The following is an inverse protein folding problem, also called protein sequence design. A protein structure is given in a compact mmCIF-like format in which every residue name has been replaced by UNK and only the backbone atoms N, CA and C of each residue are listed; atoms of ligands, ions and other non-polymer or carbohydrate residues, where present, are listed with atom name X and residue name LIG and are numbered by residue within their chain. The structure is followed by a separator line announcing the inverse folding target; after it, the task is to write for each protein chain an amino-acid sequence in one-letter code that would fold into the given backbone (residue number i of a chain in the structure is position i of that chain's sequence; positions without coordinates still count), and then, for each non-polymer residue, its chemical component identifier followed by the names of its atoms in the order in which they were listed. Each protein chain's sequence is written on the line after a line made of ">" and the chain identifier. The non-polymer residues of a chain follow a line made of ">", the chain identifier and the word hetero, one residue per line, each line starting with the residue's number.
data_IF_606639763216
#
_entry.id   IF_606639763216
#
_cell.length_a   1.000
_cell.length_b   1.000
_cell.length_c   1.000
_cell.angle_alpha   90.00
_cell.angle_beta   90.00
_cell.angle_gamma   90.00
#
_symmetry.space_group_name_H-M   'P 1'
#
loop_
_entity.id
_entity.type
_entity.pdbx_description
1 polymer ?
#
# COMPACT_ATOMS: atom_id res chain seq x y z
N UNK A 1 33.04 -28.63 12.85
CA UNK A 1 31.87 -27.17 12.82
C UNK A 1 31.33 -26.93 11.46
N UNK A 2 30.40 -27.94 10.85
CA UNK A 2 29.64 -27.30 9.58
C UNK A 2 29.40 -25.71 10.12
N UNK A 3 29.62 -25.07 9.24
CA UNK A 3 28.95 -23.72 9.45
C UNK A 3 27.75 -23.92 8.72
N UNK A 4 26.75 -23.55 9.77
CA UNK A 4 25.31 -23.21 9.83
C UNK A 4 24.81 -21.68 9.52
N UNK A 5 25.54 -21.25 8.27
CA UNK A 5 25.00 -19.58 8.13
C UNK A 5 23.54 -20.06 7.44
N UNK A 6 22.61 -19.22 7.83
CA UNK A 6 21.20 -19.82 6.78
C UNK A 6 21.74 -18.96 5.39
N UNK A 7 20.84 -19.55 4.61
CA UNK A 7 21.38 -19.57 3.12
C UNK A 7 20.61 -17.95 3.20
N UNK A 8 21.85 -17.11 2.55
CA UNK A 8 21.31 -15.21 2.30
C UNK A 8 20.15 -15.43 1.71
N UNK A 9 19.16 -14.98 1.92
CA UNK A 9 18.21 -14.38 1.34
C UNK A 9 17.93 -14.24 -0.44
N UNK A 10 17.73 -14.65 -1.28
CA UNK A 10 17.86 -14.18 -2.69
C UNK A 10 17.71 -12.87 -2.36
N UNK A 11 18.75 -11.68 -2.38
CA UNK A 11 18.95 -10.40 -2.89
C UNK A 11 17.95 -10.13 -4.24
N UNK A 12 17.07 -9.07 -4.16
CA UNK A 12 16.24 -8.64 -5.16
C UNK A 12 16.52 -8.65 -6.51
N UNK A 13 16.46 -8.65 -7.61
CA UNK A 13 16.99 -8.89 -9.06
C UNK A 13 17.35 -7.18 -9.18
N UNK A 14 18.47 -6.67 -9.35
CA UNK A 14 18.95 -5.65 -9.75
C UNK A 14 18.21 -4.91 -10.19
N UNK A 15 17.40 -3.63 -10.11
CA UNK A 15 16.77 -2.82 -11.36
C UNK A 15 17.45 -2.60 -11.98
N UNK A 16 16.75 -2.93 -13.51
CA UNK A 16 17.25 -2.65 -15.22
C UNK A 16 17.22 -1.33 -14.53
N UNK A 17 18.86 -0.33 -14.74
CA UNK A 17 18.31 0.92 -14.88
C UNK A 17 18.07 1.64 -16.30
N UNK A 18 17.35 1.26 -17.12
CA UNK A 18 16.65 1.30 -18.27
C UNK A 18 15.44 0.96 -18.30
N UNK A 19 14.78 0.83 -16.99
CA UNK A 19 13.37 0.49 -17.44
C UNK A 19 12.21 1.63 -17.10
N UNK A 20 11.61 2.07 -17.42
CA UNK A 20 10.41 3.42 -17.71
C UNK A 20 10.11 3.38 -16.23
N UNK A 21 10.35 4.47 -15.66
CA UNK A 21 9.82 4.24 -14.29
C UNK A 21 8.24 5.62 -14.19
N UNK A 22 7.93 5.99 -15.25
CA UNK A 22 6.63 6.95 -15.23
C UNK A 22 5.49 6.21 -14.49
N UNK A 23 5.09 5.88 -14.88
CA UNK A 23 3.74 4.43 -14.18
C UNK A 23 4.16 4.34 -12.85
N UNK A 24 5.21 3.72 -12.65
CA UNK A 24 5.68 3.45 -11.19
C UNK A 24 5.52 4.06 -10.19
N UNK A 25 5.56 6.16 -11.01
CA UNK A 25 5.88 6.77 -9.70
C UNK A 25 4.90 7.82 -9.58
N UNK A 26 4.03 7.70 -11.09
CA UNK A 26 2.83 8.54 -11.18
C UNK A 26 1.29 7.61 -10.23
N UNK A 27 1.10 6.61 -10.55
CA UNK A 27 0.37 5.67 -9.67
C UNK A 27 0.25 6.22 -7.91
N UNK A 28 1.11 6.54 -7.44
CA UNK A 28 1.04 6.74 -5.98
C UNK A 28 0.83 8.52 -5.94
N UNK A 29 0.57 9.77 -6.71
CA UNK A 29 0.53 10.65 -6.85
C UNK A 29 -1.20 10.99 -6.01
N UNK A 30 -2.02 10.44 -6.82
CA UNK A 30 -3.78 10.87 -6.37
C UNK A 30 -4.17 9.77 -7.11
N UNK A 31 -5.68 9.76 -6.59
CA UNK A 31 -6.20 8.74 -7.51
C UNK A 31 -6.47 8.72 -9.24
N UNK A 32 -6.53 10.58 -9.31
CA UNK A 32 -6.31 10.40 -10.69
C UNK A 32 -5.14 9.82 -11.36
N UNK A 33 -3.51 10.09 -10.84
CA UNK A 33 -2.31 10.12 -10.98
C UNK A 33 -2.54 8.31 -11.27
N UNK A 34 -3.22 7.40 -10.81
CA UNK A 34 -3.39 5.84 -10.45
C UNK A 34 -3.99 5.30 -11.74
N UNK A 35 -5.30 6.24 -12.27
CA UNK A 35 -6.13 5.97 -13.50
C UNK A 35 -4.90 6.24 -14.73
N UNK A 36 -4.37 7.63 -14.59
CA UNK A 36 -3.03 8.14 -15.73
C UNK A 36 -2.18 7.03 -15.66
N UNK A 37 -1.71 6.21 -14.67
CA UNK A 37 -0.90 5.69 -14.55
C UNK A 37 -1.11 4.18 -15.24
N UNK A 38 -2.52 3.75 -15.50
CA UNK A 38 -2.85 2.73 -15.72
C UNK A 38 -2.59 2.55 -17.43
N UNK A 39 -3.12 3.87 -17.89
CA UNK A 39 -3.50 4.05 -19.31
C UNK A 39 -1.56 4.54 -19.90
N UNK A 40 -0.65 5.18 -19.19
CA UNK A 40 0.86 4.97 -19.68
C UNK A 40 1.40 3.47 -19.27
N UNK A 41 1.11 2.24 -18.84
CA UNK A 41 1.68 1.60 -18.29
C UNK A 41 0.59 0.27 -19.73
N UNK A 42 -0.15 0.58 -19.99
CA UNK A 42 -1.36 -0.05 -21.08
C UNK A 42 -0.43 0.58 -23.00
N UNK A 43 -0.22 1.75 -22.50
CA UNK A 43 0.00 1.92 -24.01
C UNK A 43 1.92 1.79 -23.75
N UNK A 44 2.79 1.21 -22.75
CA UNK A 44 4.20 0.87 -22.55
C UNK A 44 3.81 0.51 -21.51
N UNK A 45 4.10 -1.00 -21.59
CA UNK A 45 4.29 -1.79 -20.12
C UNK A 45 5.40 -2.45 -20.09
N UNK A 46 5.51 -2.02 -18.64
CA UNK A 46 6.82 -2.10 -17.89
C UNK A 46 6.28 -3.09 -16.51
N UNK A 47 7.43 -3.93 -15.96
CA UNK A 47 7.21 -4.67 -14.89
C UNK A 47 7.04 -3.99 -13.81
N UNK A 48 8.04 -2.90 -13.77
CA UNK A 48 7.95 -2.01 -12.65
C UNK A 48 6.41 -1.54 -12.27
N UNK A 49 5.87 -0.56 -13.67
CA UNK A 49 4.50 0.00 -13.92
C UNK A 49 3.59 -1.24 -13.18
N UNK A 50 3.37 -2.27 -14.18
CA UNK A 50 2.44 -3.44 -13.19
C UNK A 50 2.62 -3.67 -11.90
N UNK A 51 3.93 -4.01 -11.14
CA UNK A 51 3.94 -4.04 -9.82
C UNK A 51 3.68 -2.90 -8.90
N UNK A 52 3.95 -2.08 -9.28
CA UNK A 52 3.56 -0.67 -9.00
C UNK A 52 1.73 -0.40 -8.89
N UNK A 53 1.41 -0.49 -9.90
CA UNK A 53 0.12 -1.02 -10.43
C UNK A 53 -0.81 -1.25 -9.02
N UNK A 54 -0.68 -2.45 -9.18
CA UNK A 54 -0.68 -3.66 -8.21
C UNK A 54 -0.62 -3.44 -6.36
N UNK A 55 0.60 -2.70 -6.68
CA UNK A 55 0.45 -2.28 -4.97
C UNK A 55 -0.19 -1.16 -4.41
N UNK A 56 -0.83 -0.31 -5.67
CA UNK A 56 -1.43 0.85 -5.22
C UNK A 56 -2.93 0.75 -5.55
N UNK A 57 -3.19 -0.26 -6.04
CA UNK A 57 -4.59 -0.49 -6.04
C UNK A 57 -4.95 -1.74 -4.83
N UNK A 58 -4.25 -2.20 -4.20
CA UNK A 58 -4.27 -3.08 -2.82
C UNK A 58 -3.96 -2.07 -2.29
N UNK A 59 -3.18 -1.07 -1.97
CA UNK A 59 -3.53 0.24 -0.82
C UNK A 59 -4.48 1.06 -0.84
N UNK A 60 -5.06 1.73 -2.21
CA UNK A 60 -6.55 1.91 -2.32
C UNK A 60 -7.67 1.18 -1.87
N UNK A 61 -7.84 -0.01 -1.75
CA UNK A 61 -8.96 -0.88 -1.74
C UNK A 61 -8.93 -1.36 -0.11
N UNK A 62 -7.65 -1.30 0.52
CA UNK A 62 -7.65 -1.40 1.51
C UNK A 62 -7.84 -0.26 2.74
N UNK A 63 -7.17 0.72 1.83
CA UNK A 63 -8.50 2.12 2.51
C UNK A 63 -9.44 2.37 2.88
N UNK A 64 -9.92 1.86 1.90
CA UNK A 64 -11.52 2.33 1.50
C UNK A 64 -12.62 0.90 1.98
N UNK A 65 -11.74 -0.08 2.50
CA UNK A 65 -12.19 -1.03 3.18
C UNK A 65 -12.16 -0.86 4.61
N UNK A 66 -11.15 -0.19 4.95
CA UNK A 66 -10.75 -0.21 7.25
C UNK A 66 -11.74 1.35 7.34
N UNK A 67 -12.07 2.01 6.08
CA UNK A 67 -12.81 3.74 6.25
C UNK A 67 -14.25 2.87 6.41
N UNK A 68 -14.69 2.02 6.05
CA UNK A 68 -16.09 1.31 5.73
C UNK A 68 -16.36 1.17 7.42
N UNK A 69 -15.17 0.03 7.58
CA UNK A 69 -15.12 -0.56 8.57
C UNK A 69 -15.17 -0.06 10.43
N UNK A 70 -14.13 1.04 10.10
CA UNK A 70 -13.92 2.23 11.22
C UNK A 70 -15.15 2.98 10.86
N UNK A 71 -16.05 3.00 9.86
CA UNK A 71 -16.97 4.22 10.02
C UNK A 71 -18.65 3.45 10.93
N UNK A 72 -18.44 2.14 10.51
CA UNK A 72 -19.74 1.37 11.06
C UNK A 72 -19.53 1.31 12.68
N UNK A 73 -17.94 0.63 13.23
CA UNK A 73 -17.86 0.38 14.07
C UNK A 73 -17.71 1.42 15.31
N UNK A 74 -17.44 2.51 14.92
CA UNK A 74 -17.68 3.87 15.42
C UNK A 74 -18.96 4.74 15.44
N UNK A 75 -20.04 4.31 14.51
CA UNK A 75 -21.38 4.75 14.38
C UNK A 75 -22.38 3.93 15.64
N UNK A 76 -21.47 2.55 15.60
CA UNK A 76 -22.46 1.29 17.11
C UNK A 76 -22.17 1.62 18.15
N UNK A 77 -20.57 2.26 18.40
CA UNK A 77 -19.92 2.60 19.35
C UNK A 77 -21.07 3.82 20.25
N UNK A 78 -20.74 5.10 18.89
CA UNK A 78 -21.43 6.19 19.12
C UNK A 78 -22.98 6.07 19.72
N UNK A 79 -23.80 5.48 19.44
CA UNK A 79 -25.38 4.58 19.72
C UNK A 79 -24.81 4.21 20.98
N UNK A 80 -24.15 3.11 21.58
CA UNK A 80 -24.16 2.78 22.83
C UNK A 80 -23.26 3.68 23.70
N UNK A 81 -22.66 4.59 23.57
CA UNK A 81 -22.19 5.81 24.35
C UNK A 81 -22.80 6.77 24.32
N UNK A 82 -24.06 7.46 24.03
CA UNK A 82 -24.11 8.96 23.21
C UNK A 82 -24.71 9.12 24.87
N UNK A 83 -24.87 8.54 25.84
CA UNK A 83 -26.11 9.56 26.89
C UNK A 83 -24.78 8.32 28.20
N UNK A 84 -23.72 8.03 27.67
CA UNK A 84 -22.08 8.08 29.03
C UNK A 84 -21.34 8.90 28.91
N UNK A 85 -21.08 9.58 29.65
CA UNK A 85 -20.08 10.40 29.96
C UNK A 85 -18.90 9.64 29.91
N UNK A 86 -18.09 8.90 28.88
CA UNK A 86 -17.13 7.66 29.00
C UNK A 86 -15.79 8.13 28.29
N UNK A 87 -14.99 7.93 29.67
CA UNK A 87 -13.25 8.31 29.16
C UNK A 87 -12.92 7.89 27.89
N UNK A 88 -13.43 6.40 27.62
CA UNK A 88 -13.01 5.92 26.80
C UNK A 88 -13.51 6.47 25.34
N UNK A 89 -14.06 7.61 24.97
CA UNK A 89 -14.38 8.60 23.75
C UNK A 89 -13.13 9.22 23.64
N UNK A 90 -12.31 9.61 24.78
CA UNK A 90 -11.68 10.65 24.16
C UNK A 90 -10.26 9.47 23.56
N UNK A 91 -10.10 8.28 23.59
CA UNK A 91 -9.51 6.96 23.02
C UNK A 91 -9.78 7.13 21.13
N UNK A 92 -10.49 7.40 21.13
CA UNK A 92 -11.12 7.23 19.83
C UNK A 92 -9.99 8.41 18.72
N UNK A 93 -9.79 9.39 19.21
CA UNK A 93 -9.11 9.98 17.83
C UNK A 93 -7.96 9.46 17.97
N UNK A 94 -7.13 9.04 18.74
CA UNK A 94 -6.05 8.60 19.21
C UNK A 94 -5.80 7.18 18.31
N UNK A 95 -6.69 6.15 18.06
CA UNK A 95 -6.24 5.15 17.12
C UNK A 95 -7.13 5.71 15.63
N UNK A 96 -7.52 7.08 15.28
CA UNK A 96 -7.51 7.44 14.03
C UNK A 96 -6.55 7.66 13.51
N UNK A 97 -5.31 8.89 14.47
CA UNK A 97 -4.40 9.11 14.09
C UNK A 97 -3.46 7.72 14.02
N UNK A 98 -3.46 6.66 15.11
CA UNK A 98 -2.56 5.97 14.41
C UNK A 98 -2.28 5.20 13.56
N UNK A 99 -3.98 4.94 12.98
CA UNK A 99 -4.43 3.94 11.74
C UNK A 99 -3.86 5.42 10.91
N UNK A 100 -4.11 6.17 10.38
CA UNK A 100 -3.81 7.38 9.49
C UNK A 100 -2.23 7.24 9.41
N UNK A 101 -1.40 7.52 10.45
CA UNK A 101 -0.01 7.73 10.55
C UNK A 101 0.73 6.30 9.72
N UNK A 102 0.16 4.97 10.27
CA UNK A 102 0.56 3.73 9.02
C UNK A 102 0.49 3.48 8.41
N UNK A 103 -0.88 3.79 7.97
CA UNK A 103 -1.74 4.11 6.11
C UNK A 103 0.00 5.24 5.22
N UNK A 104 0.22 6.55 6.19
CA UNK A 104 1.05 6.89 5.20
C UNK A 104 2.48 6.63 5.44
N UNK A 105 2.88 6.04 6.04
CA UNK A 105 4.15 5.38 6.21
C UNK A 105 4.18 3.97 5.29
N UNK A 106 3.19 2.74 5.32
CA UNK A 106 2.79 2.25 4.04
C UNK A 106 3.19 2.93 2.78
N UNK A 107 2.62 4.16 2.45
CA UNK A 107 2.31 4.68 1.28
C UNK A 107 3.58 5.44 1.08
N UNK A 108 4.22 6.00 1.77
CA UNK A 108 6.01 6.68 1.71
C UNK A 108 6.68 5.60 1.48
N UNK A 109 6.74 4.39 1.83
CA UNK A 109 7.53 3.14 1.65
C UNK A 109 7.60 3.09 0.51
N UNK A 110 6.47 2.52 -0.24
CA UNK A 110 6.11 1.94 -1.87
C UNK A 110 6.39 3.20 -2.79
N UNK A 111 6.23 4.63 -2.15
CA UNK A 111 6.81 5.88 -2.84
C UNK A 111 8.07 5.61 -3.00
N UNK A 112 8.68 5.63 -2.02
CA UNK A 112 10.58 5.71 -2.45
C UNK A 112 10.78 4.37 -2.98
N UNK A 113 10.55 3.57 -2.83
CA UNK A 113 10.70 1.77 -3.45
C UNK A 113 10.67 2.53 -5.06
N UNK A 114 8.91 2.97 -5.68
CA UNK A 114 8.85 3.54 -6.94
C UNK A 114 9.80 4.15 -7.34
N UNK A 115 10.20 5.17 -6.61
CA UNK A 115 11.59 6.46 -7.09
C UNK A 115 12.42 5.38 -7.32
N UNK A 116 12.93 4.41 -6.67
CA UNK A 116 14.06 3.99 -6.93
C UNK A 116 14.21 2.94 -7.98
N UNK A 117 13.28 2.70 -8.39
CA UNK A 117 12.65 1.21 -9.04
C UNK A 117 13.03 0.05 -8.57
N UNK A 118 12.43 0.09 -7.84
CA UNK A 118 12.64 -1.24 -6.99
C UNK A 118 11.27 -1.92 -6.77
N UNK A 119 11.00 -2.70 -7.39
CA UNK A 119 9.87 -4.00 -7.00
C UNK A 119 9.66 -4.15 -5.32
N UNK A 120 9.94 -3.49 -4.25
CA UNK A 120 9.66 -3.79 -2.97
C UNK A 120 8.27 -3.50 -2.80
N UNK A 121 7.70 -4.24 -2.50
CA UNK A 121 6.49 -4.32 -1.47
C UNK A 121 5.97 -3.69 -0.61
N UNK A 122 5.15 -3.14 -0.65
CA UNK A 122 4.74 -2.76 0.76
C UNK A 122 4.80 -3.30 1.90
N UNK A 123 5.65 -2.80 3.22
CA UNK A 123 5.28 -4.06 4.14
C UNK A 123 3.93 -4.36 4.86
N UNK A 124 4.19 -5.71 5.14
CA UNK A 124 2.83 -6.18 6.36
C UNK A 124 1.68 -6.74 4.71
N UNK A 125 1.43 -5.88 4.31
CA UNK A 125 0.26 -6.03 3.25
C UNK A 125 0.50 -6.39 1.52
N UNK A 126 1.83 -5.49 1.16
CA UNK A 126 2.12 -5.78 -0.08
C UNK A 126 2.26 -7.06 -0.66
N UNK A 127 2.95 -8.06 0.26
CA UNK A 127 2.72 -9.56 -0.69
C UNK A 127 1.74 -10.21 -0.60
N UNK A 128 0.31 -9.77 0.06
CA UNK A 128 -1.05 -10.47 -0.44
C UNK A 128 -1.61 -9.19 -1.44
N UNK A 129 -1.28 -7.99 -1.81
CA UNK A 129 -1.77 -7.46 -3.13
C UNK A 129 -1.15 -8.26 -4.30
N UNK A 130 0.51 -8.46 -4.39
CA UNK A 130 1.15 -8.99 -5.50
C UNK A 130 0.08 -10.47 -5.83
N UNK A 131 -0.24 -10.94 -4.41
CA UNK A 131 -1.09 -12.47 -4.46
C UNK A 131 -2.57 -11.70 -5.21
N UNK A 132 -3.32 -11.06 -4.68
CA UNK A 132 -4.53 -11.12 -5.22
C UNK A 132 -4.35 -10.36 -6.52
N UNK A 133 -3.64 -9.35 -6.98
CA UNK A 133 -3.73 -8.94 -8.28
C UNK A 133 -2.71 -9.55 -9.14
N UNK A 134 -2.06 -10.74 -9.06
CA UNK A 134 -0.83 -11.31 -9.68
C UNK A 134 -0.40 -11.01 -11.50
N UNK A 135 -1.93 -10.63 -11.84
CA UNK A 135 -2.28 -11.06 -13.22
C UNK A 135 -2.94 -9.45 -13.63
N UNK A 136 -3.23 -8.95 -12.81
CA UNK A 136 -3.45 -7.35 -13.35
C UNK A 136 -2.21 -6.46 -13.62
N UNK A 137 -2.92 -5.89 -14.56
CA UNK A 137 -1.74 -4.65 -15.38
C UNK A 137 -0.50 -5.53 -16.32
N UNK A 138 -0.55 -6.89 -16.29
CA UNK A 138 0.11 -7.45 -17.16
C UNK A 138 -0.25 -7.25 -18.58
#
# INVERSE_FOLDING_TARGET
>A
MEDITPPSSPTPPPATADEDKTAAIVCYLTLIGFIVAIILNSNKKTKLGAFHLRQVMGFILTGIVVWICLAIVMFVLFLLLAFMKSILVLLVPLIYLAFGVSMIVLWVLGFIAAINGQMKPMPVVGPMYQKWFGTAFE
#
